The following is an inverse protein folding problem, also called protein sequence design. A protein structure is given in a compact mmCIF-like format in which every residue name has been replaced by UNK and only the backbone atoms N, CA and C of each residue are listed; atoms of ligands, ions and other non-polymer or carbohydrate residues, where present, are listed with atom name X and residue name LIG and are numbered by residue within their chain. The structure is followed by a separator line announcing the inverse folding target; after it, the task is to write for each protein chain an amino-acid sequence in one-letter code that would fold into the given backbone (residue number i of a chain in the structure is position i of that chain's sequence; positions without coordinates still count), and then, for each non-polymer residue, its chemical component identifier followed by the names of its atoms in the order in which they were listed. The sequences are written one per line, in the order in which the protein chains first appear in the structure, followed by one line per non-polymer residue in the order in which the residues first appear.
data_IF_867616248032
#
_entry.id   IF_867616248032
#
_cell.length_a   1.000
_cell.length_b   1.000
_cell.length_c   1.000
_cell.angle_alpha   90.00
_cell.angle_beta   90.00
_cell.angle_gamma   90.00
#
_symmetry.space_group_name_H-M   'P 1'
#
loop_
_entity.id
_entity.type
_entity.pdbx_description
1 polymer ?
#
# COMPACT_ATOMS: atom_id res chain seq x y z
N UNK A 1 -18.83 40.47 -5.62
CA UNK A 1 -17.28 39.57 -5.55
C UNK A 1 -17.36 38.46 -5.07
N UNK A 2 -18.75 37.56 -5.81
CA UNK A 2 -18.54 36.29 -5.40
C UNK A 2 -17.85 35.54 -6.50
N UNK A 3 -18.12 35.47 -7.77
CA UNK A 3 -17.02 34.81 -8.59
C UNK A 3 -15.89 33.88 -8.54
N UNK A 4 -15.37 34.57 -8.29
CA UNK A 4 -13.46 34.29 -7.81
C UNK A 4 -13.54 33.27 -7.21
N UNK A 5 -14.19 32.70 -6.43
CA UNK A 5 -14.26 32.00 -5.55
C UNK A 5 -15.25 30.35 -5.78
N UNK A 6 -15.55 30.53 -6.53
CA UNK A 6 -16.63 29.08 -7.31
C UNK A 6 -15.35 28.46 -7.56
N UNK A 7 -14.77 29.88 -8.98
CA UNK A 7 -13.82 29.67 -10.40
C UNK A 7 -12.25 28.63 -9.58
N UNK A 8 -12.09 29.58 -8.22
CA UNK A 8 -11.01 28.57 -7.80
C UNK A 8 -10.83 27.03 -7.33
N UNK A 9 -12.53 26.74 -7.21
CA UNK A 9 -12.58 25.32 -6.39
C UNK A 9 -13.19 24.57 -7.50
N UNK A 10 -13.53 25.15 -8.82
CA UNK A 10 -13.78 24.08 -9.74
C UNK A 10 -12.61 23.76 -10.24
N UNK A 11 -11.49 24.54 -10.62
CA UNK A 11 -10.10 24.32 -10.79
C UNK A 11 -9.22 23.54 -9.94
N UNK A 12 -9.32 23.82 -8.55
CA UNK A 12 -8.49 22.65 -7.48
C UNK A 12 -9.80 21.03 -7.93
N UNK A 13 -10.55 21.39 -8.21
CA UNK A 13 -11.34 19.63 -8.21
C UNK A 13 -10.96 19.13 -9.74
N UNK A 14 -10.78 19.78 -10.76
CA UNK A 14 -10.14 19.28 -11.92
C UNK A 14 -8.58 18.81 -11.71
N UNK A 15 -7.71 19.88 -11.17
CA UNK A 15 -7.26 19.61 -10.66
C UNK A 15 -6.30 17.29 -10.03
N UNK A 16 -7.27 18.24 -9.16
CA UNK A 16 -7.23 16.43 -8.27
C UNK A 16 -7.97 15.02 -8.88
N UNK A 17 -8.74 15.95 -10.28
CA UNK A 17 -9.13 14.82 -10.67
C UNK A 17 -7.90 13.78 -11.99
N UNK A 18 -7.46 15.09 -12.52
CA UNK A 18 -6.72 15.16 -13.25
C UNK A 18 -5.14 13.99 -12.93
N UNK A 19 -4.89 14.65 -11.45
CA UNK A 19 -3.70 13.84 -10.75
C UNK A 19 -3.74 12.48 -10.25
N UNK A 20 -5.07 12.23 -9.69
CA UNK A 20 -6.14 10.60 -9.83
C UNK A 20 -6.09 10.02 -11.00
N UNK A 21 -6.16 10.71 -12.11
CA UNK A 21 -6.51 10.14 -13.18
C UNK A 21 -4.34 9.32 -13.87
N UNK A 22 -3.16 10.71 -13.48
CA UNK A 22 -2.28 10.38 -13.43
C UNK A 22 -1.73 8.99 -13.18
N UNK A 23 -2.09 8.99 -11.73
CA UNK A 23 -2.07 7.95 -11.01
C UNK A 23 -2.34 6.66 -11.35
N UNK A 24 -3.52 6.69 -11.88
CA UNK A 24 -4.34 5.48 -12.11
C UNK A 24 -3.67 4.82 -13.58
N UNK A 25 -3.09 5.68 -14.53
CA UNK A 25 -3.00 5.60 -15.50
C UNK A 25 -1.38 4.98 -15.36
N UNK A 26 -0.97 5.50 -14.45
CA UNK A 26 0.81 4.95 -13.88
C UNK A 26 1.21 3.76 -13.77
N UNK A 27 0.12 3.75 -12.72
CA UNK A 27 -0.24 2.29 -12.01
C UNK A 27 -0.24 0.94 -12.80
N UNK A 28 -1.60 1.36 -13.60
CA UNK A 28 -1.74 0.11 -15.30
C UNK A 28 -0.29 0.03 -15.46
N UNK A 29 0.44 1.06 -16.41
CA UNK A 29 1.60 0.57 -16.70
C UNK A 29 2.40 0.06 -16.34
N UNK A 30 2.73 0.29 -14.54
CA UNK A 30 3.66 0.05 -13.75
C UNK A 30 3.17 -1.45 -13.55
N UNK A 31 2.55 -2.26 -13.49
CA UNK A 31 2.26 -3.45 -13.33
C UNK A 31 2.16 -3.79 -14.43
N UNK A 32 1.95 -3.68 -15.57
CA UNK A 32 1.73 -4.78 -16.84
C UNK A 32 3.59 -4.28 -17.16
N UNK A 33 4.32 -3.59 -17.07
CA UNK A 33 5.83 -3.24 -17.42
C UNK A 33 6.78 -4.00 -16.44
N UNK A 34 6.02 -4.06 -15.48
CA UNK A 34 7.35 -4.88 -13.94
C UNK A 34 6.75 -6.15 -13.87
N UNK A 35 5.46 -7.13 -14.28
CA UNK A 35 5.42 -8.00 -14.99
C UNK A 35 6.36 -8.69 -15.85
N UNK A 36 6.43 -7.64 -16.78
CA UNK A 36 7.41 -8.43 -17.93
C UNK A 36 8.85 -8.31 -17.66
N UNK A 37 8.99 -7.74 -16.96
CA UNK A 37 10.75 -7.35 -16.58
C UNK A 37 11.21 -8.21 -15.56
N UNK A 38 12.12 -9.34 -15.83
CA UNK A 38 12.35 -10.75 -15.38
C UNK A 38 13.87 -9.77 -14.41
N UNK A 39 14.32 -8.96 -14.57
CA UNK A 39 15.16 -8.05 -13.84
C UNK A 39 15.23 -6.31 -14.30
N UNK A 40 15.15 -5.30 -13.43
CA UNK A 40 14.90 -4.25 -13.72
C UNK A 40 16.38 -3.46 -13.72
N UNK A 41 16.99 -3.52 -14.54
CA UNK A 41 18.54 -2.91 -14.73
C UNK A 41 18.38 -1.34 -14.59
N UNK A 42 19.20 -0.35 -13.17
CA UNK A 42 18.78 0.72 -13.45
C UNK A 42 17.51 1.56 -12.96
N UNK A 43 16.77 0.74 -12.91
CA UNK A 43 15.00 1.69 -12.67
C UNK A 43 15.68 1.86 -10.94
N UNK A 44 15.45 3.79 -10.77
CA UNK A 44 15.10 3.86 -9.24
C UNK A 44 13.76 3.34 -8.98
N UNK A 45 13.42 1.33 -8.87
CA UNK A 45 12.74 0.76 -7.82
C UNK A 45 12.49 1.69 -6.55
N UNK A 46 13.38 2.49 -5.40
CA UNK A 46 12.93 2.98 -4.28
C UNK A 46 12.18 4.46 -4.85
N UNK A 47 12.12 5.15 -6.20
CA UNK A 47 11.27 5.78 -6.08
C UNK A 47 9.72 5.26 -6.35
N UNK A 48 9.57 4.18 -6.75
CA UNK A 48 7.80 3.20 -6.96
C UNK A 48 7.57 2.83 -5.69
N UNK A 49 8.65 2.51 -4.53
CA UNK A 49 8.28 1.97 -3.69
C UNK A 49 7.58 3.36 -2.54
N UNK A 50 8.59 4.49 -2.62
CA UNK A 50 8.31 5.75 -2.23
C UNK A 50 6.90 6.07 -2.28
N UNK A 51 6.69 6.42 -3.49
CA UNK A 51 5.25 6.40 -4.11
C UNK A 51 3.91 5.64 -3.64
N UNK A 52 4.27 4.17 -3.97
CA UNK A 52 3.46 3.22 -2.97
C UNK A 52 3.11 3.50 -1.74
N UNK A 53 4.41 3.82 -0.57
CA UNK A 53 4.13 3.41 0.19
C UNK A 53 3.63 5.11 0.92
N UNK A 54 3.73 6.29 0.81
CA UNK A 54 3.30 7.38 0.43
C UNK A 54 1.67 7.31 0.53
N UNK A 55 1.00 6.25 -0.89
CA UNK A 55 -0.09 6.45 -1.15
C UNK A 55 -0.57 5.80 0.45
N UNK A 56 0.07 4.54 0.88
CA UNK A 56 -0.19 3.71 2.17
C UNK A 56 -0.46 4.92 3.33
N UNK A 57 0.32 5.32 3.47
CA UNK A 57 0.29 6.61 4.69
C UNK A 57 -0.31 7.85 4.42
N UNK A 58 -0.58 8.29 3.74
CA UNK A 58 -0.90 9.88 3.29
C UNK A 58 -2.21 10.23 3.39
N UNK A 59 -3.54 9.50 3.46
CA UNK A 59 -4.71 9.83 3.69
C UNK A 59 -5.05 9.74 4.62
N UNK A 60 -5.00 11.22 5.37
CA UNK A 60 -4.97 11.97 6.47
C UNK A 60 -6.53 12.59 6.00
N UNK A 61 -6.73 12.68 4.34
CA UNK A 61 -8.15 13.08 3.94
C UNK A 61 -9.33 11.82 4.15
N UNK A 62 -9.01 10.89 3.94
CA UNK A 62 -10.00 9.58 3.92
C UNK A 62 -9.95 9.89 5.91
N UNK A 63 -9.50 10.33 6.71
CA UNK A 63 -9.67 10.25 8.43
C UNK A 63 -9.94 11.33 8.73
N UNK A 64 -10.65 11.94 8.01
CA UNK A 64 -11.76 13.27 8.79
C UNK A 64 -12.84 13.31 7.74
N UNK A 65 -13.58 11.90 7.62
CA UNK A 65 -13.95 11.92 7.15
C UNK A 65 -15.80 12.20 6.97
N UNK A 66 -15.90 13.33 7.07
CA UNK A 66 -17.27 13.17 6.81
C UNK A 66 -18.13 13.51 4.86
N UNK A 67 -18.86 12.50 4.93
CA UNK A 67 -19.37 11.58 3.72
C UNK A 67 -19.63 12.53 2.65
N UNK A 68 -18.54 13.64 2.28
CA UNK A 68 -19.19 14.34 1.14
C UNK A 68 -18.21 14.95 0.17
N UNK A 69 -16.81 13.89 0.13
CA UNK A 69 -15.68 14.18 -0.97
C UNK A 69 -16.16 13.69 -2.29
N UNK A 70 -16.59 14.06 -3.43
CA UNK A 70 -16.38 13.28 -4.58
C UNK A 70 -15.98 12.29 -5.53
N UNK A 71 -14.54 12.07 -4.58
CA UNK A 71 -13.60 11.54 -5.09
C UNK A 71 -12.92 10.08 -4.46
N UNK A 72 -13.61 10.22 -3.09
CA UNK A 72 -13.39 8.93 -2.57
C UNK A 72 -13.04 7.34 -3.21
N UNK A 73 -13.89 6.92 -3.91
CA UNK A 73 -13.86 5.51 -4.65
C UNK A 73 -12.49 5.94 -5.00
N UNK A 74 -12.51 6.68 -6.35
CA UNK A 74 -11.08 6.57 -6.82
C UNK A 74 -9.99 6.97 -6.43
N UNK A 75 -9.84 7.42 -4.80
CA UNK A 75 -8.54 6.89 -4.03
C UNK A 75 -8.50 5.91 -3.63
N UNK A 76 -9.77 5.21 -3.24
CA UNK A 76 -9.67 3.33 -2.59
C UNK A 76 -8.67 2.63 -4.04
N UNK A 77 -8.97 3.02 -5.64
CA UNK A 77 -9.09 2.50 -6.53
C UNK A 77 -7.33 2.67 -6.83
N UNK A 78 -6.86 3.53 -7.19
CA UNK A 78 -5.50 4.43 -7.17
C UNK A 78 -4.66 3.03 -5.52
N UNK A 79 -5.18 3.30 -4.43
CA UNK A 79 -4.24 2.45 -3.70
C UNK A 79 -4.65 1.33 -3.39
N UNK A 80 -5.67 0.65 -3.87
CA UNK A 80 -5.52 -0.90 -4.07
C UNK A 80 -4.49 -1.04 -5.65
N UNK A 81 -4.92 -0.01 -6.59
CA UNK A 81 -3.85 -0.15 -7.76
C UNK A 81 -1.70 -0.46 -7.14
N UNK A 82 -2.03 0.32 -6.12
CA UNK A 82 -0.14 0.75 -5.53
C UNK A 82 -0.22 -0.48 -4.95
N UNK A 83 -1.33 -1.51 -4.20
CA UNK A 83 -0.64 -2.24 -3.50
C UNK A 83 -0.40 -3.59 -4.76
N UNK A 84 -1.59 -3.37 -5.64
CA UNK A 84 -0.50 -4.76 -6.80
C UNK A 84 0.42 -4.06 -7.82
N UNK A 85 0.51 -2.76 -7.65
CA UNK A 85 2.52 -2.66 -8.08
C UNK A 85 3.21 -3.20 -6.97
N UNK A 86 2.79 -3.12 -5.66
CA UNK A 86 3.70 -3.65 -4.71
C UNK A 86 3.70 -5.20 -4.81
N UNK A 87 2.81 -5.93 -4.88
CA UNK A 87 2.83 -6.95 -5.15
C UNK A 87 3.52 -7.66 -6.20
N UNK A 88 3.67 -6.89 -7.28
CA UNK A 88 4.18 -7.55 -8.46
C UNK A 88 5.90 -7.15 -8.39
N UNK A 89 6.19 -6.10 -7.90
CA UNK A 89 7.30 -5.48 -7.52
C UNK A 89 7.59 -6.76 -6.44
N UNK A 90 7.33 -7.00 -5.92
CA UNK A 90 8.01 -8.24 -4.46
C UNK A 90 8.24 -9.40 -5.50
N UNK A 91 7.85 -9.51 -6.64
CA UNK A 91 8.05 -10.82 -7.31
C UNK A 91 9.75 -11.09 -7.70
N UNK A 92 9.89 -9.87 -7.91
CA UNK A 92 11.34 -9.36 -8.21
C UNK A 92 12.76 -8.80 -7.17
N UNK A 93 12.09 -8.33 -6.28
CA UNK A 93 12.54 -7.24 -5.35
C UNK A 93 12.44 -7.28 -4.31
N UNK A 94 11.60 -8.62 -3.37
CA UNK A 94 11.14 -9.07 -2.27
C UNK A 94 11.64 -8.31 -0.82
N UNK A 95 13.43 -8.39 -0.97
CA UNK A 95 14.41 -7.97 -0.15
C UNK A 95 14.15 -6.48 0.52
N UNK A 96 13.82 -5.52 -0.91
CA UNK A 96 13.41 -4.43 -0.87
C UNK A 96 12.16 -4.07 0.02
N UNK A 97 11.25 -4.96 -1.20
CA UNK A 97 9.94 -4.31 -0.52
C UNK A 97 9.66 -4.66 1.25
N UNK A 98 10.08 -6.05 1.55
CA UNK A 98 10.34 -6.21 3.28
C UNK A 98 10.66 -5.27 3.83
N UNK A 99 11.78 -5.00 3.23
CA UNK A 99 12.20 -3.81 4.53
C UNK A 99 11.96 -2.45 3.93
N UNK A 100 11.26 -1.74 3.34
CA UNK A 100 10.65 -0.74 2.91
C UNK A 100 9.63 -1.11 3.94
N UNK A 101 8.46 -1.90 4.01
CA UNK A 101 7.68 -2.34 4.78
C UNK A 101 7.65 -2.05 6.28
N UNK A 102 8.59 -3.00 6.69
CA UNK A 102 8.93 -2.83 8.05
C UNK A 102 9.54 -1.47 8.61
N UNK A 103 10.44 -1.33 7.62
CA UNK A 103 10.58 0.22 8.15
C UNK A 103 9.75 1.31 8.45
N UNK A 104 8.79 1.12 7.42
CA UNK A 104 7.29 2.06 7.61
C UNK A 104 6.53 1.48 9.36
N UNK A 105 6.16 0.26 9.09
CA UNK A 105 5.47 -0.08 10.15
C UNK A 105 6.26 -0.23 11.58
N UNK A 106 7.74 -0.15 11.80
CA UNK A 106 8.07 0.36 12.65
C UNK A 106 8.35 2.29 12.80
N UNK A 107 8.21 2.49 11.96
CA UNK A 107 8.09 4.34 12.46
C UNK A 107 6.61 4.73 13.00
N UNK A 108 5.64 3.84 12.42
CA UNK A 108 4.14 3.69 13.18
C UNK A 108 3.93 3.30 14.49
N UNK A 109 4.71 2.15 14.82
CA UNK A 109 4.67 1.36 16.07
C UNK A 109 5.33 2.22 17.03
N UNK A 110 5.95 3.43 16.73
CA UNK A 110 6.80 4.16 17.57
C UNK A 110 6.19 5.41 17.83
N UNK A 111 5.35 5.95 17.36
CA UNK A 111 4.06 7.09 17.29
C UNK A 111 2.61 6.42 18.45
N UNK A 112 2.83 7.62 19.22
CA UNK A 112 1.66 7.49 20.61
C UNK A 112 0.23 6.68 19.36
N UNK A 113 0.28 5.92 20.52
CA UNK A 113 -1.38 4.55 20.07
C UNK A 113 -2.51 5.98 20.06
N UNK A 114 -3.26 6.02 18.42
CA UNK A 114 -4.33 6.82 18.34
C UNK A 114 -5.05 6.16 17.11
N UNK A 115 -6.17 6.56 17.05
CA UNK A 115 -7.05 5.77 15.56
C UNK A 115 -6.90 6.37 14.66
N UNK A 116 -5.86 7.68 14.41
CA UNK A 116 -5.04 7.75 13.10
C UNK A 116 -3.93 6.91 12.68
N UNK A 117 -3.27 6.93 14.03
CA UNK A 117 -1.68 5.55 13.61
C UNK A 117 -2.29 3.88 13.77
N UNK A 118 -3.58 3.66 14.25
CA UNK A 118 -3.72 2.59 14.01
C UNK A 118 -4.63 2.23 12.45
N UNK A 119 -5.29 3.53 12.10
CA UNK A 119 -5.56 3.59 10.51
C UNK A 119 -4.83 3.43 9.43
N UNK A 120 -3.42 4.40 9.37
CA UNK A 120 -1.93 4.33 9.31
C UNK A 120 -1.83 3.09 8.70
N UNK A 121 -1.98 2.13 9.87
CA UNK A 121 -0.94 0.47 10.49
C UNK A 121 -2.17 0.09 9.34
N UNK A 122 -3.35 0.16 9.66
CA UNK A 122 -4.22 -1.07 8.63
C UNK A 122 -4.28 -0.92 7.50
N UNK A 123 -3.92 0.44 6.47
CA UNK A 123 -4.05 0.89 5.37
C UNK A 123 -2.33 0.09 4.64
N UNK A 124 -1.69 0.95 5.82
CA UNK A 124 -0.13 0.01 5.20
C UNK A 124 -0.45 -1.93 5.16
N UNK A 125 -1.04 -2.50 5.98
CA UNK A 125 -0.73 -3.63 5.97
C UNK A 125 -2.14 -4.08 4.46
N UNK A 126 -2.99 -3.58 4.21
CA UNK A 126 -3.93 -3.41 2.81
C UNK A 126 -2.85 -3.45 2.29
N UNK A 127 -2.39 -2.45 2.05
CA UNK A 127 -1.40 -2.07 0.67
C UNK A 127 -0.19 -3.58 0.23
N UNK A 128 -0.09 -4.36 1.36
CA UNK A 128 0.60 -5.70 1.12
C UNK A 128 -0.17 -6.75 0.73
N UNK A 129 -1.62 -6.49 0.69
CA UNK A 129 -2.48 -7.76 -0.05
C UNK A 129 -2.21 -8.64 -1.14
N UNK A 130 -1.64 -7.81 -2.27
CA UNK A 130 -1.41 -8.88 -3.26
C UNK A 130 0.04 -9.34 -3.47
N UNK A 131 0.97 -9.23 -2.15
CA UNK A 131 2.33 -10.39 -2.11
C UNK A 131 1.63 -11.15 -2.09
N UNK A 132 2.72 -12.30 -2.70
CA UNK A 132 2.88 -13.67 -3.13
C UNK A 132 3.96 -14.34 -2.85
N UNK A 133 3.83 -15.45 -1.79
CA UNK A 133 5.01 -16.43 -1.75
C UNK A 133 5.49 -16.88 -2.80
N UNK A 134 7.18 -16.67 -3.20
CA UNK A 134 7.57 -17.28 -3.83
C UNK A 134 8.38 -18.57 -3.41
N UNK A 135 7.75 -19.71 -4.11
CA UNK A 135 7.85 -21.16 -3.65
C UNK A 135 9.41 -21.54 -4.03
N UNK A 136 10.28 -20.77 -4.92
CA UNK A 136 11.40 -21.57 -5.79
C UNK A 136 12.34 -20.24 -5.77
N UNK A 137 13.35 -20.37 -5.56
CA UNK A 137 14.45 -21.14 -5.08
C UNK A 137 14.31 -21.35 -3.57
N UNK A 138 14.60 -21.93 -2.77
CA UNK A 138 13.93 -22.60 -1.68
C UNK A 138 14.39 -21.12 -0.13
N UNK A 139 15.56 -20.55 -0.75
CA UNK A 139 15.97 -19.42 -0.13
C UNK A 139 15.07 -18.28 -0.12
N UNK A 140 14.16 -17.79 -1.68
CA UNK A 140 13.28 -17.32 -1.39
C UNK A 140 12.03 -17.51 -0.58
N UNK A 141 11.49 -18.33 -0.31
CA UNK A 141 10.23 -19.36 -0.04
C UNK A 141 11.03 -19.17 1.84
N UNK A 142 11.85 -19.36 1.94
CA UNK A 142 12.24 -18.73 3.61
C UNK A 142 12.45 -17.57 3.88
N UNK A 143 12.64 -16.88 2.88
CA UNK A 143 12.62 -15.49 3.36
C UNK A 143 11.29 -14.50 3.45
N UNK A 144 10.09 -15.52 2.18
CA UNK A 144 8.81 -14.58 2.65
C UNK A 144 8.01 -15.57 3.72
N UNK A 145 8.40 -16.71 4.27
CA UNK A 145 8.09 -17.19 5.45
C UNK A 145 8.78 -16.18 6.41
N UNK A 146 10.00 -15.86 6.60
CA UNK A 146 10.10 -14.89 7.80
C UNK A 146 9.54 -13.76 8.07
N UNK A 147 9.32 -13.22 6.59
CA UNK A 147 8.40 -12.07 6.60
C UNK A 147 7.51 -12.72 7.61
N UNK A 148 6.64 -13.60 7.34
CA UNK A 148 4.87 -13.61 7.28
C UNK A 148 5.68 -14.07 8.93
N UNK A 149 6.62 -14.90 9.84
CA UNK A 149 6.63 -14.81 11.07
C UNK A 149 7.11 -13.52 12.15
N UNK A 150 7.88 -12.59 11.38
CA UNK A 150 8.04 -11.07 11.70
C UNK A 150 6.33 -10.92 11.78
N UNK A 151 5.46 -10.86 11.05
CA UNK A 151 3.83 -10.42 11.01
C UNK A 151 3.29 -11.21 12.11
N UNK A 152 3.57 -12.32 12.23
CA UNK A 152 2.76 -13.39 13.08
C UNK A 152 3.04 -12.88 14.80
N UNK A 153 4.39 -12.39 14.73
CA UNK A 153 4.98 -12.02 16.05
C UNK A 153 3.93 -10.88 16.42
N UNK A 154 3.80 -10.28 15.42
CA UNK A 154 3.58 -8.49 15.63
C UNK A 154 2.23 -9.02 15.62
N UNK A 155 1.15 -9.82 15.10
CA UNK A 155 -0.19 -9.92 15.69
C UNK A 155 -0.68 -10.09 16.85
N UNK A 156 0.72 -11.04 17.60
CA UNK A 156 0.68 -11.43 18.70
C UNK A 156 0.95 -10.47 20.16
N UNK A 157 1.35 -9.25 19.40
CA UNK A 157 2.02 -7.93 20.42
C UNK A 157 1.04 -7.22 20.44
N UNK A 158 -0.02 -6.82 18.90
CA UNK A 158 -1.14 -5.83 19.01
C UNK A 158 -2.08 -6.29 20.37
N UNK A 159 -2.67 -5.41 20.65
CA UNK A 159 -3.89 -5.13 21.35
C UNK A 159 -4.89 -4.86 20.99
N UNK A 160 -5.07 -4.21 19.51
CA UNK A 160 -6.13 -3.18 18.86
C UNK A 160 -7.18 -4.28 18.18
N UNK A 161 -8.31 -4.24 18.03
CA UNK A 161 -8.71 -5.03 17.44
C UNK A 161 -8.55 -5.13 15.54
N UNK A 162 -8.72 -4.12 15.45
CA UNK A 162 -9.08 -3.27 14.11
C UNK A 162 -7.22 -3.95 13.12
N UNK A 163 -6.51 -3.73 14.29
CA UNK A 163 -5.51 -4.09 13.65
C UNK A 163 -4.76 -5.39 13.49
N UNK A 164 -5.47 -6.22 14.63
CA UNK A 164 -5.56 -7.97 14.42
C UNK A 164 -6.15 -8.21 13.33
N UNK A 165 -7.84 -7.35 13.16
CA UNK A 165 -8.31 -8.03 12.32
C UNK A 165 -7.43 -8.02 10.87
N UNK A 166 -6.78 -6.46 10.22
CA UNK A 166 -6.18 -6.40 9.14
C UNK A 166 -5.10 -6.97 9.06
N UNK A 167 -4.42 -7.64 10.20
CA UNK A 167 -2.72 -8.37 9.58
C UNK A 167 -3.82 -9.45 9.57
N UNK A 168 -5.01 -10.21 10.14
CA UNK A 168 -6.14 -11.56 9.59
C UNK A 168 -5.85 -11.73 8.40
N UNK A 169 -6.74 -10.81 8.13
CA UNK A 169 -6.97 -10.61 6.30
C UNK A 169 -5.79 -10.43 5.58
N UNK A 170 -4.50 -9.74 5.81
CA UNK A 170 -3.39 -9.74 5.08
C UNK A 170 -2.75 -11.21 4.89
N UNK A 171 -3.21 -11.76 6.43
CA UNK A 171 -2.80 -13.66 5.91
C UNK A 171 -3.07 -14.39 5.18
N UNK A 172 -4.79 -13.85 5.04
CA UNK A 172 -5.50 -14.61 4.28
C UNK A 172 -5.18 -14.84 2.81
N UNK A 173 -5.25 -13.26 2.04
CA UNK A 173 -4.58 -12.82 1.19
C UNK A 173 -3.84 -13.25 0.31
N UNK A 174 -2.44 -13.95 1.34
CA UNK A 174 -0.82 -14.55 1.20
C UNK A 174 -1.19 -15.68 1.37
N UNK A 175 -1.90 -16.63 2.29
CA UNK A 175 -1.88 -17.83 2.43
C UNK A 175 -2.67 -18.40 1.49
N UNK A 176 -3.99 -17.90 1.17
CA UNK A 176 -5.23 -18.77 0.12
C UNK A 176 -4.42 -19.17 -1.08
N UNK A 177 -3.93 -18.38 -1.60
CA UNK A 177 -3.00 -18.90 -2.86
C UNK A 177 -1.65 -19.93 -3.00
N UNK A 178 -1.61 -19.82 -1.99
CA UNK A 178 -0.23 -21.13 -1.62
C UNK A 178 -1.35 -22.72 -0.90
N UNK A 179 -2.06 -22.24 -0.41
CA UNK A 179 -3.26 -23.64 -0.20
C UNK A 179 -3.85 -24.14 -1.42
N UNK A 180 -4.11 -23.48 -2.17
CA UNK A 180 -4.90 -23.93 -3.37
C UNK A 180 -4.50 -24.51 -4.55
#
# INVERSE_FOLDING_TARGET
STTTASGFRDNDWLEERRQLTVHFIFCLILIDVLKQLSFHPGFDISNIEDQAFKWFRCNEKFNDMTSTQPNQLNYQTICDLYAEVVGVLAQSRFLSVKRRFMLELNNLRKEPASPSVNGNIINLNTGMRFFRVKMTPVEHFEACFQFLLDLANYFLEVRERDIKNSLANLFVEILLPVAA
#
